data_IF_072700709345
#
_entry.id   IF_072700709345
#
_cell.length_a   1.000
_cell.length_b   1.000
_cell.length_c   1.000
_cell.angle_alpha   90.00
_cell.angle_beta   90.00
_cell.angle_gamma   90.00
#
_symmetry.space_group_name_H-M   'P 1'
#
loop_
_entity.id
_entity.type
_entity.pdbx_description
1 polymer ?
#
# COMPACT_ATOMS: atom_id res chain seq x y z
N UNK A 1 2.10 7.31 -11.77
CA UNK A 1 1.67 8.01 -10.24
C UNK A 1 0.04 7.38 -10.26
N UNK A 2 -0.17 6.50 -8.93
CA UNK A 2 -1.01 5.68 -8.63
C UNK A 2 -2.56 6.38 -8.54
N UNK A 3 -3.26 5.29 -9.15
CA UNK A 3 -4.94 5.06 -8.80
C UNK A 3 -5.47 5.02 -7.49
N UNK A 4 -4.22 5.36 -6.58
CA UNK A 4 -5.18 5.66 -5.17
C UNK A 4 -4.83 7.27 -4.48
N UNK A 5 -5.80 7.26 -4.16
CA UNK A 5 -5.74 8.63 -3.37
C UNK A 5 -5.00 8.53 -1.91
N UNK A 6 -5.05 10.17 -0.93
CA UNK A 6 -3.70 9.75 -0.05
C UNK A 6 -4.77 8.87 0.94
N UNK A 7 -6.14 8.68 1.26
CA UNK A 7 -6.62 7.86 2.34
C UNK A 7 -6.58 6.64 1.77
N UNK A 8 -6.76 6.13 0.87
CA UNK A 8 -6.43 4.59 -0.31
C UNK A 8 -5.06 4.32 0.48
N UNK A 9 -4.36 5.08 0.21
CA UNK A 9 -2.14 4.96 0.79
C UNK A 9 -2.63 4.48 1.93
N UNK A 10 -2.90 5.13 3.08
CA UNK A 10 -3.56 5.16 4.13
C UNK A 10 -3.74 4.02 5.13
N UNK A 11 -5.23 3.54 4.38
CA UNK A 11 -5.76 3.01 4.51
C UNK A 11 -4.94 0.84 4.49
N UNK A 12 -4.73 0.94 3.19
CA UNK A 12 -3.28 0.18 2.48
C UNK A 12 -2.44 -0.50 3.17
N UNK A 13 -1.75 0.97 3.41
CA UNK A 13 -0.51 1.24 4.74
C UNK A 13 -1.01 0.38 6.32
N UNK A 14 -2.12 1.29 6.40
CA UNK A 14 -2.77 0.16 8.12
C UNK A 14 -2.87 -1.29 8.11
N UNK A 15 -3.41 -1.82 6.87
CA UNK A 15 -3.85 -3.05 6.85
C UNK A 15 -2.34 -3.70 6.14
N UNK A 16 -1.73 -3.52 5.88
CA UNK A 16 -0.43 -4.31 5.92
C UNK A 16 0.55 -4.44 7.29
N UNK A 17 0.49 -2.82 7.28
CA UNK A 17 1.69 -2.78 8.86
C UNK A 17 0.69 -3.41 10.05
N UNK A 18 -0.41 -3.04 10.24
CA UNK A 18 -1.25 -3.07 11.60
C UNK A 18 -1.60 -3.59 11.67
N UNK A 19 -2.58 -4.89 10.64
CA UNK A 19 -3.20 -6.18 10.06
C UNK A 19 -2.35 -7.19 9.76
N UNK A 20 -1.07 -6.83 9.32
CA UNK A 20 -0.29 -8.07 8.78
C UNK A 20 -1.10 -8.82 7.63
N UNK A 21 -2.06 -7.99 6.80
CA UNK A 21 -2.64 -8.77 5.37
C UNK A 21 -1.52 -8.63 4.39
N UNK A 22 -1.08 -9.64 3.67
CA UNK A 22 -0.04 -10.40 2.76
C UNK A 22 -0.22 -9.03 1.36
N UNK A 23 0.93 -9.16 0.95
CA UNK A 23 1.04 -8.20 0.15
C UNK A 23 0.04 -8.53 -1.30
N UNK A 24 0.50 -9.83 -1.31
CA UNK A 24 -0.66 -10.56 -2.16
C UNK A 24 -2.25 -10.40 -2.07
N UNK A 25 -2.58 -10.40 -1.04
CA UNK A 25 -3.92 -10.31 -0.53
C UNK A 25 -4.52 -8.87 -1.04
N UNK A 26 -3.38 -8.15 -0.59
CA UNK A 26 -4.08 -6.43 -0.83
C UNK A 26 -3.79 -6.47 -2.33
N UNK A 27 -2.92 -7.04 -3.17
CA UNK A 27 -2.93 -7.19 -4.63
C UNK A 27 -3.87 -7.34 -5.26
N UNK A 28 -4.92 -8.35 -4.68
CA UNK A 28 -6.18 -9.11 -5.25
C UNK A 28 -7.46 -7.78 -5.29
N UNK A 29 -7.79 -7.48 -3.79
CA UNK A 29 -8.08 -6.23 -3.25
C UNK A 29 -8.69 -5.15 -3.94
N UNK A 30 -7.09 -4.71 -3.80
CA UNK A 30 -7.15 -3.75 -5.07
C UNK A 30 -6.64 -4.00 -5.69
N UNK A 31 -6.88 -4.93 -6.85
CA UNK A 31 -6.81 -4.79 -8.12
C UNK A 31 -5.55 -4.25 -8.70
N UNK A 32 -4.42 -4.32 -7.62
CA UNK A 32 -2.91 -3.82 -8.25
C UNK A 32 -1.61 -4.51 -8.42
N UNK A 33 -0.89 -4.42 -9.51
CA UNK A 33 0.18 -4.79 -9.85
C UNK A 33 0.71 -5.39 -8.14
N UNK A 34 1.37 -6.47 -7.92
CA UNK A 34 2.28 -6.67 -6.54
C UNK A 34 3.35 -6.28 -6.99
N UNK A 35 4.13 -5.91 -7.52
CA UNK A 35 5.17 -4.92 -7.01
C UNK A 35 5.25 -3.45 -7.46
N UNK A 36 3.97 -3.14 -8.16
CA UNK A 36 3.76 -1.54 -7.53
C UNK A 36 3.13 -1.39 -6.20
N UNK A 37 2.41 -2.56 -5.78
CA UNK A 37 2.23 -2.31 -4.17
C UNK A 37 3.31 -2.46 -3.42
N UNK A 38 4.18 -3.41 -3.60
CA UNK A 38 5.10 -3.49 -2.43
C UNK A 38 5.95 -2.42 -2.79
N UNK A 39 6.59 -1.67 -3.66
CA UNK A 39 7.04 -0.44 -4.02
C UNK A 39 6.40 0.80 -3.37
N UNK A 40 5.44 1.02 -3.37
CA UNK A 40 4.30 1.77 -2.59
C UNK A 40 4.14 1.83 -1.10
N UNK A 41 4.20 0.45 -0.75
CA UNK A 41 4.33 0.47 1.02
C UNK A 41 5.65 0.55 1.72
N UNK A 42 6.76 0.33 0.90
CA UNK A 42 8.59 0.43 1.05
C UNK A 42 8.61 1.81 0.94
N UNK A 43 8.17 2.75 -0.04
CA UNK A 43 8.06 4.27 0.20
C UNK A 43 7.31 4.87 1.57
N UNK A 44 6.73 4.33 1.17
CA UNK A 44 5.48 5.06 3.01
C UNK A 44 6.16 4.46 4.05
N UNK A 45 6.60 2.94 4.03
CA UNK A 45 7.43 2.90 5.10
C UNK A 45 8.93 3.78 5.30
N UNK A 46 9.04 3.61 4.60
CA UNK A 46 10.75 4.72 3.89
C UNK A 46 10.63 6.03 4.50
N UNK A 47 9.50 7.01 4.14
CA UNK A 47 9.68 8.48 4.19
C UNK A 47 8.27 8.99 4.49
N UNK A 48 7.27 7.97 5.44
CA UNK A 48 6.08 8.32 5.90
C UNK A 48 5.22 8.99 4.46
N UNK A 49 4.17 9.07 4.95
CA UNK A 49 2.78 9.64 3.97
C UNK A 49 3.25 10.80 3.65
N UNK A 50 4.57 11.77 3.58
CA UNK A 50 4.91 13.09 3.31
C UNK A 50 5.06 13.43 2.31
N UNK A 51 4.78 12.16 0.60
CA UNK A 51 4.45 12.58 -0.63
C UNK A 51 3.07 12.80 -0.70
#
# INVERSE_FOLDING_TARGET
>A
MSKFNKEQKIEIYRKWKDEKISISQLSKAYKMNLANLDYMLRLIDMHGLSV
#
